data_IF_129416416956
#
_entry.id   IF_129416416956
#
_cell.length_a   1.000
_cell.length_b   1.000
_cell.length_c   1.000
_cell.angle_alpha   90.00
_cell.angle_beta   90.00
_cell.angle_gamma   90.00
#
_symmetry.space_group_name_H-M   'P 1'
#
loop_
_entity.id
_entity.type
_entity.pdbx_description
1 polymer ?
#
# COMPACT_ATOMS: atom_id res chain seq x y z
N UNK A 1 -65.14 60.74 -19.59
CA UNK A 1 -65.30 59.28 -19.46
C UNK A 1 -63.98 58.60 -19.98
N UNK A 2 -63.20 58.28 -19.37
CA UNK A 2 -61.90 57.91 -19.43
C UNK A 2 -61.97 56.13 -19.23
N UNK A 3 -61.34 55.48 -20.67
CA UNK A 3 -61.45 54.09 -20.54
C UNK A 3 -60.10 53.82 -20.51
N UNK A 4 -59.57 53.18 -19.27
CA UNK A 4 -58.55 52.42 -19.31
C UNK A 4 -57.85 51.18 -19.73
N UNK A 5 -57.44 51.18 -20.77
CA UNK A 5 -56.90 49.96 -21.37
C UNK A 5 -55.95 49.33 -20.18
N UNK A 6 -56.28 47.76 -20.04
CA UNK A 6 -55.50 46.92 -19.20
C UNK A 6 -54.54 46.38 -20.54
N UNK A 7 -52.78 46.30 -20.30
CA UNK A 7 -52.14 45.69 -21.29
C UNK A 7 -52.07 44.86 -20.52
N UNK A 8 -51.99 43.29 -20.93
CA UNK A 8 -51.92 42.11 -20.23
C UNK A 8 -50.04 41.84 -20.72
N UNK A 9 -49.10 42.03 -19.50
CA UNK A 9 -47.84 41.84 -20.23
C UNK A 9 -47.62 40.29 -19.77
N UNK A 10 -47.71 39.53 -20.73
CA UNK A 10 -47.21 37.84 -20.50
C UNK A 10 -45.85 37.80 -20.85
N UNK A 11 -45.15 37.91 -19.78
CA UNK A 11 -44.07 37.05 -19.05
C UNK A 11 -43.87 35.78 -19.60
N UNK A 12 -43.00 35.76 -21.13
CA UNK A 12 -42.26 34.04 -21.37
C UNK A 12 -41.65 34.39 -20.12
N UNK A 13 -41.85 33.29 -19.28
CA UNK A 13 -40.67 32.41 -18.35
C UNK A 13 -39.78 31.31 -19.36
N UNK A 14 -38.55 31.82 -19.92
CA UNK A 14 -37.82 30.68 -20.42
C UNK A 14 -37.05 29.58 -19.40
N UNK A 15 -37.96 29.00 -19.31
CA UNK A 15 -37.66 27.69 -19.05
C UNK A 15 -36.55 27.46 -18.85
N UNK A 16 -35.02 27.76 -18.09
CA UNK A 16 -33.19 27.28 -18.41
C UNK A 16 -33.63 25.73 -18.16
N UNK A 17 -33.75 24.98 -19.10
CA UNK A 17 -33.45 23.56 -18.88
C UNK A 17 -32.17 23.69 -18.24
N UNK A 18 -32.46 23.78 -16.43
CA UNK A 18 -31.09 23.18 -15.96
C UNK A 18 -30.49 21.52 -16.53
N UNK A 19 -29.27 21.65 -17.27
CA UNK A 19 -28.47 20.45 -17.68
C UNK A 19 -28.21 20.14 -16.31
N UNK A 20 -28.47 18.14 -15.69
CA UNK A 20 -28.05 17.48 -14.72
C UNK A 20 -26.36 18.09 -14.63
N UNK A 21 -25.99 17.75 -13.09
CA UNK A 21 -24.86 18.58 -13.08
C UNK A 21 -23.86 16.93 -13.36
N UNK A 22 -23.09 17.08 -14.27
CA UNK A 22 -22.20 15.78 -14.28
C UNK A 22 -21.85 15.54 -13.73
N UNK A 23 -21.87 13.92 -13.13
CA UNK A 23 -21.47 13.95 -12.21
C UNK A 23 -19.74 13.34 -12.14
N UNK A 24 -18.81 13.70 -11.39
CA UNK A 24 -17.59 13.59 -11.35
C UNK A 24 -17.67 12.01 -10.96
N UNK A 25 -17.01 11.35 -11.83
CA UNK A 25 -16.67 10.16 -11.77
C UNK A 25 -15.26 9.84 -10.65
N UNK A 26 -15.76 9.44 -9.74
CA UNK A 26 -14.38 9.55 -8.41
C UNK A 26 -13.68 8.20 -8.72
N UNK A 27 -12.46 8.50 -9.50
CA UNK A 27 -11.39 7.49 -9.25
C UNK A 27 -10.11 7.41 -8.34
N UNK A 28 -10.17 6.37 -8.15
CA UNK A 28 -8.82 5.69 -6.73
C UNK A 28 -7.42 4.98 -8.24
N UNK A 29 -6.36 5.49 -7.56
CA UNK A 29 -5.47 5.35 -8.25
C UNK A 29 -4.13 4.97 -7.27
N UNK A 30 -3.05 4.64 -7.18
CA UNK A 30 -2.04 4.19 -6.95
C UNK A 30 -0.99 5.28 -7.85
N UNK A 31 0.15 5.64 -7.14
CA UNK A 31 1.05 5.81 -8.03
C UNK A 31 2.15 4.84 -8.11
N UNK A 32 2.76 5.59 -9.54
CA UNK A 32 3.47 5.00 -10.41
C UNK A 32 2.83 3.63 -11.50
N UNK A 33 1.43 3.40 -10.69
CA UNK A 33 0.65 2.72 -12.06
C UNK A 33 0.24 3.03 -13.11
N UNK A 34 -0.56 2.69 -14.26
CA UNK A 34 -1.54 2.85 -15.21
C UNK A 34 -2.51 3.32 -15.28
N UNK A 35 -3.48 4.62 -15.63
CA UNK A 35 -4.54 5.08 -15.16
C UNK A 35 -5.29 4.91 -16.94
N UNK A 36 -6.34 4.85 -17.15
CA UNK A 36 -7.35 4.92 -18.31
C UNK A 36 -8.49 5.93 -17.95
N UNK A 37 -8.30 7.22 -18.24
CA UNK A 37 -9.62 8.23 -18.26
C UNK A 37 -10.36 7.96 -19.06
N UNK A 38 -11.73 7.99 -19.26
CA UNK A 38 -12.84 7.42 -20.24
C UNK A 38 -12.99 8.32 -20.57
N UNK A 39 -13.47 8.54 -22.54
CA UNK A 39 -13.75 9.52 -22.97
C UNK A 39 -14.53 8.70 -24.22
N UNK A 40 -15.68 9.07 -24.66
CA UNK A 40 -16.16 8.66 -26.31
C UNK A 40 -17.02 9.58 -26.92
N UNK A 41 -16.66 9.82 -27.37
CA UNK A 41 -17.19 11.28 -28.49
C UNK A 41 -17.90 10.28 -30.17
N UNK A 42 -17.70 11.63 -30.66
CA UNK A 42 -18.04 11.41 -32.34
C UNK A 42 -16.94 11.87 -33.03
N UNK A 43 -16.22 9.95 -33.83
CA UNK A 43 -15.24 10.19 -34.22
C UNK A 43 -14.83 11.13 -35.22
N UNK A 44 -15.85 12.30 -35.61
CA UNK A 44 -15.34 13.61 -36.60
C UNK A 44 -14.70 14.85 -35.96
N UNK A 45 -15.15 14.78 -34.70
CA UNK A 45 -15.02 15.96 -33.90
C UNK A 45 -13.80 16.06 -33.12
N UNK A 46 -12.66 17.37 -33.05
CA UNK A 46 -11.23 17.47 -32.64
C UNK A 46 -11.81 17.16 -30.77
N UNK A 47 -10.97 17.01 -30.01
CA UNK A 47 -11.36 17.00 -28.78
C UNK A 47 -10.17 17.38 -28.10
N UNK A 48 -10.38 18.21 -26.92
CA UNK A 48 -9.26 18.46 -26.03
C UNK A 48 -9.37 17.74 -24.32
N UNK A 49 -8.31 17.37 -23.67
CA UNK A 49 -8.06 16.84 -22.40
C UNK A 49 -7.51 18.01 -21.85
N UNK A 50 -8.84 18.52 -20.31
CA UNK A 50 -7.72 19.70 -19.68
C UNK A 50 -8.02 19.01 -18.38
N UNK A 51 -7.28 19.91 -17.09
CA UNK A 51 -6.81 19.06 -16.14
C UNK A 51 -6.82 19.87 -15.05
N UNK A 52 -6.99 20.26 -14.27
CA UNK A 52 -7.62 21.54 -12.77
C UNK A 52 -7.15 19.98 -11.55
N UNK A 53 -5.57 21.25 -11.01
CA UNK A 53 -5.40 20.56 -9.63
C UNK A 53 -6.18 20.82 -8.36
N UNK A 54 -6.49 20.11 -7.57
CA UNK A 54 -7.46 20.45 -6.08
C UNK A 54 -6.92 21.76 -5.76
N UNK A 55 -5.82 22.27 -5.29
CA UNK A 55 -5.34 23.55 -5.09
C UNK A 55 -5.12 24.62 -6.02
N UNK A 56 -5.84 24.57 -7.42
CA UNK A 56 -5.31 25.88 -7.89
C UNK A 56 -6.56 25.54 -9.33
N UNK A 57 -6.99 27.11 -8.93
CA UNK A 57 -8.25 27.30 -10.23
C UNK A 57 -7.98 27.44 -11.70
N UNK A 58 -6.41 27.39 -12.24
CA UNK A 58 -6.80 27.17 -13.86
C UNK A 58 -7.02 25.90 -14.10
N UNK A 59 -6.85 25.86 -15.33
CA UNK A 59 -7.08 24.68 -16.20
C UNK A 59 -5.82 24.52 -17.05
N UNK A 60 -5.32 23.62 -17.36
CA UNK A 60 -4.04 22.84 -17.74
C UNK A 60 -4.49 22.43 -18.82
N UNK A 61 -3.82 22.06 -20.05
CA UNK A 61 -3.88 21.30 -21.26
C UNK A 61 -3.19 20.01 -20.47
N UNK A 62 -3.69 18.90 -20.74
CA UNK A 62 -3.38 17.60 -20.85
C UNK A 62 -2.75 16.97 -22.18
N UNK A 63 -3.82 16.63 -23.25
CA UNK A 63 -3.67 16.48 -24.48
C UNK A 63 -4.64 16.90 -25.15
N UNK A 64 -4.67 16.83 -26.88
CA UNK A 64 -5.37 17.03 -27.58
C UNK A 64 -4.79 16.08 -29.01
N UNK A 65 -6.36 15.82 -29.23
CA UNK A 65 -6.82 15.09 -30.23
C UNK A 65 -7.45 16.37 -31.95
N UNK A 66 -6.37 16.71 -32.73
CA UNK A 66 -7.06 17.67 -33.38
C UNK A 66 -6.56 17.30 -34.82
N UNK A 67 -7.42 16.72 -35.90
CA UNK A 67 -7.55 16.37 -37.29
C UNK A 67 -7.07 14.86 -37.45
N UNK A 68 -7.12 14.30 -36.35
CA UNK A 68 -6.57 12.50 -35.82
C UNK A 68 -5.14 12.79 -35.72
N UNK A 69 -4.25 13.68 -35.36
CA UNK A 69 -3.41 14.15 -34.58
C UNK A 69 -2.72 13.99 -33.09
N UNK A 70 -2.68 12.97 -32.31
CA UNK A 70 -2.43 13.37 -31.13
C UNK A 70 -1.44 14.08 -30.41
N UNK A 71 -1.38 14.87 -29.51
CA UNK A 71 -0.92 16.14 -28.72
C UNK A 71 -0.61 15.95 -27.37
N UNK A 72 0.53 16.30 -26.92
CA UNK A 72 0.42 16.13 -25.71
C UNK A 72 0.98 17.70 -24.68
N UNK A 73 0.49 18.03 -23.61
CA UNK A 73 0.82 19.04 -22.80
C UNK A 73 2.09 19.26 -21.73
N UNK A 74 2.37 20.37 -21.64
CA UNK A 74 3.25 20.29 -20.82
C UNK A 74 3.29 19.34 -19.16
N UNK A 75 4.33 18.48 -18.98
CA UNK A 75 4.48 17.94 -17.94
C UNK A 75 3.30 16.51 -18.13
N UNK A 76 3.06 16.14 -19.21
CA UNK A 76 2.42 15.16 -19.34
C UNK A 76 2.67 14.14 -20.77
N UNK A 77 4.11 14.53 -21.86
CA UNK A 77 4.73 14.41 -22.96
C UNK A 77 5.48 12.96 -22.07
N UNK A 78 5.06 12.03 -22.76
CA UNK A 78 5.63 10.56 -23.04
C UNK A 78 4.99 10.05 -21.60
N UNK A 79 3.71 10.56 -20.75
CA UNK A 79 2.99 9.60 -20.24
C UNK A 79 1.47 9.86 -20.18
N UNK A 80 1.06 10.20 -21.36
CA UNK A 80 -0.26 9.76 -21.94
C UNK A 80 -0.37 9.44 -23.28
N UNK A 81 -1.26 8.36 -23.08
CA UNK A 81 -1.90 8.38 -25.03
C UNK A 81 -2.94 7.73 -24.91
N UNK A 82 -3.49 8.02 -25.84
CA UNK A 82 -4.67 8.22 -26.58
C UNK A 82 -5.27 6.44 -27.64
N UNK A 83 -6.25 6.24 -27.09
CA UNK A 83 -6.71 4.84 -28.04
C UNK A 83 -7.56 5.46 -29.60
N UNK A 84 -7.63 6.93 -30.00
CA UNK A 84 -8.33 7.51 -31.09
C UNK A 84 -7.73 6.87 -32.22
N UNK A 85 -6.26 6.56 -32.13
CA UNK A 85 -5.73 6.47 -33.52
C UNK A 85 -5.97 4.85 -34.10
N UNK A 86 -6.43 4.21 -32.98
CA UNK A 86 -6.94 2.44 -33.22
C UNK A 86 -8.27 2.23 -33.14
N UNK A 87 -8.90 2.90 -32.41
CA UNK A 87 -10.43 2.73 -32.14
C UNK A 87 -11.28 4.17 -32.10
N UNK A 88 -11.81 4.52 -33.42
CA UNK A 88 -12.11 5.81 -33.84
C UNK A 88 -13.14 6.18 -32.70
N UNK A 89 -13.61 7.28 -32.39
CA UNK A 89 -15.10 7.65 -31.67
C UNK A 89 -13.96 7.50 -29.86
N UNK A 90 -12.97 6.86 -29.73
CA UNK A 90 -12.76 6.10 -28.35
C UNK A 90 -11.55 7.56 -27.95
N UNK A 91 -11.67 8.42 -27.24
CA UNK A 91 -10.56 9.60 -26.95
C UNK A 91 -10.25 9.14 -25.54
N UNK A 92 -10.62 8.18 -25.34
CA UNK A 92 -10.20 7.62 -24.00
C UNK A 92 -8.30 7.71 -23.46
N UNK A 93 -8.19 8.25 -22.67
CA UNK A 93 -6.61 8.99 -22.08
C UNK A 93 -5.60 7.80 -21.46
N UNK A 94 -5.11 7.23 -21.32
CA UNK A 94 -4.09 6.34 -20.47
C UNK A 94 -3.53 7.53 -19.90
N UNK A 95 -2.57 7.53 -18.76
CA UNK A 95 -1.84 8.45 -18.12
C UNK A 95 -0.85 7.32 -17.26
N UNK A 96 0.46 7.36 -17.57
CA UNK A 96 1.32 6.68 -17.03
C UNK A 96 2.75 7.17 -16.72
N UNK A 97 3.40 6.76 -15.77
CA UNK A 97 2.75 6.86 -14.56
C UNK A 97 2.29 7.62 -13.68
N UNK A 98 1.17 7.26 -12.88
CA UNK A 98 0.89 8.33 -12.57
C UNK A 98 1.07 8.95 -10.88
N UNK A 99 1.73 10.41 -10.99
CA UNK A 99 2.41 10.96 -9.73
C UNK A 99 1.33 11.85 -9.08
N UNK A 100 1.92 11.84 -7.78
CA UNK A 100 1.21 12.93 -7.36
C UNK A 100 0.26 14.45 -7.39
N UNK A 101 1.03 15.41 -8.34
CA UNK A 101 0.70 16.46 -9.21
C UNK A 101 -0.53 15.83 -10.20
N UNK A 102 -1.12 14.81 -10.54
CA UNK A 102 -1.74 14.54 -11.36
C UNK A 102 -3.08 14.57 -10.52
N UNK A 103 -3.39 14.67 -9.39
CA UNK A 103 -4.69 14.09 -8.25
C UNK A 103 -5.52 15.45 -8.46
N UNK A 104 -6.97 15.43 -8.98
CA UNK A 104 -7.52 16.61 -9.56
C UNK A 104 -8.30 16.27 -10.61
N UNK A 105 -9.26 17.09 -10.94
CA UNK A 105 -10.13 16.93 -12.26
C UNK A 105 -9.39 16.78 -13.55
N UNK A 106 -9.84 15.62 -14.59
CA UNK A 106 -9.71 16.09 -15.77
C UNK A 106 -11.37 16.03 -16.43
N UNK A 107 -11.29 16.91 -17.74
CA UNK A 107 -12.29 17.28 -18.44
C UNK A 107 -11.91 16.24 -19.56
N UNK A 108 -12.56 15.68 -20.50
CA UNK A 108 -12.82 15.44 -21.78
C UNK A 108 -13.71 15.87 -22.13
N UNK A 109 -13.48 17.26 -23.86
CA UNK A 109 -14.59 18.00 -24.24
C UNK A 109 -14.42 18.00 -26.04
N UNK A 110 -15.40 18.55 -26.65
CA UNK A 110 -15.23 19.12 -27.67
C UNK A 110 -14.58 20.36 -28.14
N UNK A 111 -13.57 20.13 -28.86
CA UNK A 111 -12.80 21.57 -29.24
C UNK A 111 -13.76 22.49 -30.17
N UNK A 112 -14.42 22.52 -29.98
CA UNK A 112 -15.47 23.50 -31.14
C UNK A 112 -15.97 24.46 -30.07
N UNK A 113 -16.72 25.78 -30.61
CA UNK A 113 -17.49 26.52 -30.13
C UNK A 113 -18.47 26.35 -29.31
N UNK A 114 -18.89 24.77 -29.48
CA UNK A 114 -19.72 24.42 -28.03
C UNK A 114 -19.24 23.70 -26.54
N UNK A 115 -17.81 23.48 -27.03
CA UNK A 115 -17.30 23.17 -25.61
C UNK A 115 -18.28 21.84 -24.56
N UNK A 116 -18.52 21.22 -25.43
CA UNK A 116 -19.56 19.90 -24.96
C UNK A 116 -18.21 18.96 -24.01
N UNK A 117 -19.19 19.20 -23.15
CA UNK A 117 -18.62 18.13 -21.76
C UNK A 117 -18.63 17.07 -21.96
N UNK A 118 -17.84 15.59 -22.43
CA UNK A 118 -17.93 14.47 -22.95
C UNK A 118 -17.75 13.72 -21.77
N UNK A 119 -16.88 13.75 -20.91
CA UNK A 119 -16.46 12.81 -19.12
C UNK A 119 -15.70 14.26 -18.17
N UNK A 120 -16.12 14.22 -17.45
CA UNK A 120 -15.78 14.78 -16.06
C UNK A 120 -14.91 13.40 -14.87
N UNK A 121 -13.73 12.87 -14.41
CA UNK A 121 -13.08 12.53 -14.00
C UNK A 121 -12.52 13.05 -12.86
N UNK A 122 -12.64 12.96 -11.65
CA UNK A 122 -11.61 13.21 -10.41
C UNK A 122 -10.57 12.40 -9.92
N UNK A 123 -9.60 12.45 -10.28
CA UNK A 123 -8.80 11.22 -9.64
C UNK A 123 -8.16 11.90 -8.03
N UNK A 124 -8.54 10.85 -7.22
CA UNK A 124 -7.96 11.11 -5.94
C UNK A 124 -6.88 9.64 -5.40
N UNK A 125 -7.03 9.64 -4.07
CA UNK A 125 -6.01 9.02 -3.46
C UNK A 125 -6.39 8.39 -2.12
N UNK A 126 -6.57 7.15 -1.77
CA UNK A 126 -6.89 6.71 -0.73
C UNK A 126 -5.52 6.43 0.47
N UNK A 127 -5.59 7.52 1.11
CA UNK A 127 -4.37 6.93 2.32
C UNK A 127 -5.40 7.19 3.72
N UNK A 128 -4.96 5.86 4.20
CA UNK A 128 -5.02 5.76 5.95
C UNK A 128 -4.41 6.10 6.40
N UNK A 129 -4.46 6.74 7.54
CA UNK A 129 -3.81 7.19 8.79
C UNK A 129 -3.53 5.88 9.69
N UNK A 130 -4.33 4.99 9.59
CA UNK A 130 -4.32 3.91 10.68
C UNK A 130 -3.44 2.50 10.37
N UNK A 131 -2.60 2.20 10.73
CA UNK A 131 -1.97 0.78 10.06
C UNK A 131 -2.20 -0.30 11.19
N UNK A 132 -2.76 -1.14 10.93
CA UNK A 132 -2.54 -2.61 11.92
C UNK A 132 -1.76 -3.80 11.28
N UNK A 133 -0.40 -4.09 12.20
CA UNK A 133 -0.03 -5.23 11.00
C UNK A 133 0.30 -6.45 12.31
N UNK A 134 0.52 -7.66 11.92
CA UNK A 134 0.74 -8.64 12.76
C UNK A 134 2.52 -8.30 13.27
N UNK A 135 2.78 -9.08 13.96
CA UNK A 135 4.50 -9.07 14.15
C UNK A 135 5.03 -9.94 13.62
N UNK A 136 6.60 -9.35 13.35
CA UNK A 136 7.29 -9.91 12.29
C UNK A 136 7.19 -9.96 10.77
N UNK A 137 5.87 -9.37 10.61
CA UNK A 137 5.65 -8.82 9.46
C UNK A 137 6.09 -7.63 8.73
N UNK A 138 6.05 -7.55 7.41
CA UNK A 138 6.64 -5.86 6.79
C UNK A 138 5.35 -5.60 6.69
N UNK A 139 5.22 -3.90 7.26
CA UNK A 139 4.58 -2.65 6.89
C UNK A 139 5.02 -1.83 5.91
N UNK A 140 4.02 -0.94 5.37
CA UNK A 140 4.51 -0.11 4.39
C UNK A 140 3.50 1.16 5.08
N UNK A 141 4.15 2.25 5.99
CA UNK A 141 3.28 3.50 6.49
C UNK A 141 3.04 4.79 5.49
N UNK A 142 2.09 4.89 5.15
CA UNK A 142 2.23 5.69 3.87
C UNK A 142 2.39 7.24 4.54
N UNK A 143 3.37 7.65 2.96
CA UNK A 143 3.64 8.96 3.13
C UNK A 143 3.57 9.68 1.70
N UNK A 144 2.54 10.65 1.08
CA UNK A 144 2.50 10.99 -0.19
C UNK A 144 2.68 12.52 -0.32
N UNK A 145 2.94 13.08 -1.21
CA UNK A 145 3.44 14.38 -1.32
C UNK A 145 4.36 14.84 -2.90
N UNK A 146 4.03 16.27 -3.14
CA UNK A 146 4.22 17.21 -4.08
C UNK A 146 5.87 16.84 -4.42
N UNK A 147 6.82 16.13 -5.26
CA UNK A 147 8.41 15.82 -5.52
C UNK A 147 8.08 16.94 -6.94
N UNK A 148 8.77 17.73 -6.92
CA UNK A 148 9.61 18.07 -7.95
C UNK A 148 9.69 16.84 -9.27
N UNK A 149 8.89 17.13 -10.79
CA UNK A 149 9.38 16.11 -11.72
C UNK A 149 10.31 15.99 -12.22
N UNK A 150 11.23 17.60 -12.00
CA UNK A 150 12.59 17.32 -12.68
C UNK A 150 13.82 16.57 -11.63
N UNK A 151 13.39 16.21 -10.80
CA UNK A 151 13.89 15.87 -9.37
C UNK A 151 14.93 14.23 -9.51
N UNK A 152 15.81 14.38 -9.20
CA UNK A 152 16.88 12.83 -9.56
C UNK A 152 16.55 12.62 -8.16
N UNK A 153 17.31 11.05 -7.62
CA UNK A 153 17.52 10.86 -6.75
C UNK A 153 18.20 10.84 -5.60
N UNK A 154 19.30 11.94 -6.30
CA UNK A 154 19.70 12.80 -5.15
C UNK A 154 19.57 14.13 -4.39
N UNK A 155 18.69 14.38 -5.36
CA UNK A 155 17.67 16.19 -4.78
C UNK A 155 16.80 15.65 -3.79
N UNK A 156 16.44 14.15 -3.30
CA UNK A 156 15.27 13.29 -2.49
C UNK A 156 16.01 14.02 -1.12
N UNK A 157 15.11 14.65 -0.17
CA UNK A 157 14.85 14.84 1.04
C UNK A 157 13.90 14.51 2.15
N UNK A 158 13.93 12.80 2.86
CA UNK A 158 12.83 13.19 3.31
C UNK A 158 13.27 12.17 4.73
N UNK A 159 12.30 12.50 5.53
CA UNK A 159 12.20 12.49 6.69
C UNK A 159 11.52 11.66 7.69
N UNK A 160 11.53 10.88 8.15
CA UNK A 160 10.70 9.93 9.20
C UNK A 160 11.03 10.24 10.39
N UNK A 161 9.97 10.56 11.65
CA UNK A 161 10.10 10.92 12.98
C UNK A 161 9.08 9.99 13.35
N UNK A 162 9.10 9.58 14.79
CA UNK A 162 8.21 9.15 15.51
C UNK A 162 8.50 9.67 17.12
N UNK A 163 7.64 9.81 17.61
CA UNK A 163 7.71 11.05 19.01
C UNK A 163 8.88 11.82 18.92
N UNK A 164 9.07 12.16 18.05
CA UNK A 164 9.95 13.78 17.79
C UNK A 164 11.71 13.21 17.33
N UNK A 165 11.88 11.70 17.50
CA UNK A 165 13.36 11.02 17.36
C UNK A 165 12.97 10.55 15.87
N UNK A 166 14.60 10.63 15.31
CA UNK A 166 14.24 9.87 14.38
C UNK A 166 14.29 8.81 13.36
N UNK A 167 13.44 8.06 12.82
CA UNK A 167 13.51 6.70 12.55
C UNK A 167 14.37 6.43 11.36
N UNK A 168 14.49 7.40 9.58
CA UNK A 168 15.18 7.22 8.63
C UNK A 168 15.19 8.63 8.39
N UNK A 169 15.62 8.70 7.46
CA UNK A 169 16.28 9.83 6.57
C UNK A 169 17.12 9.36 5.37
N UNK A 170 16.50 9.83 4.31
CA UNK A 170 17.16 10.19 2.98
C UNK A 170 17.89 11.86 2.87
N UNK A 171 18.98 11.93 2.56
CA UNK A 171 19.29 13.78 2.32
C UNK A 171 20.73 13.99 1.53
N UNK A 172 20.63 14.40 0.14
CA UNK A 172 21.73 14.41 -0.67
C UNK A 172 22.28 12.93 -0.97
N UNK A 173 21.58 11.45 -1.43
CA UNK A 173 21.94 10.41 -1.45
C UNK A 173 22.65 9.37 -0.16
N UNK A 174 22.67 10.08 1.13
CA UNK A 174 23.05 9.57 2.39
C UNK A 174 21.52 9.25 3.21
N UNK A 175 21.53 7.49 3.23
CA UNK A 175 20.42 7.33 4.32
C UNK A 175 21.39 7.15 5.78
N UNK A 176 20.86 7.54 6.24
CA UNK A 176 20.72 7.38 8.20
C UNK A 176 19.43 6.93 8.60
N UNK A 177 20.07 6.12 10.03
CA UNK A 177 18.80 5.31 10.48
C UNK A 177 18.53 5.86 11.63
N UNK A 178 17.29 6.30 12.79
CA UNK A 178 17.41 6.02 13.39
C UNK A 178 17.30 4.43 14.80
N UNK A 179 17.86 4.62 15.79
CA UNK A 179 18.36 3.62 16.85
C UNK A 179 17.00 2.61 16.56
N UNK A 180 17.32 1.34 16.62
CA UNK A 180 16.51 -0.14 16.37
C UNK A 180 15.53 -0.22 15.12
N UNK A 181 15.90 0.83 14.22
CA UNK A 181 15.76 0.71 12.21
C UNK A 181 16.73 0.83 11.49
N UNK A 182 17.85 0.36 11.44
CA UNK A 182 18.60 -0.32 10.84
C UNK A 182 18.25 -1.34 10.15
N UNK A 183 18.66 -1.34 8.98
CA UNK A 183 18.02 -2.34 8.59
C UNK A 183 16.78 -3.00 8.03
N UNK A 184 16.08 -2.36 8.72
CA UNK A 184 14.54 -2.52 8.95
C UNK A 184 13.87 -1.72 8.27
N UNK A 185 14.16 -0.14 7.91
CA UNK A 185 13.61 0.80 7.84
C UNK A 185 13.97 1.31 6.09
N UNK A 186 13.16 1.43 5.28
CA UNK A 186 13.40 1.85 4.12
C UNK A 186 12.60 2.49 3.14
N UNK A 187 12.91 3.63 2.58
CA UNK A 187 11.73 4.32 1.73
C UNK A 187 12.68 4.40 0.14
N UNK A 188 11.38 3.64 -0.66
CA UNK A 188 12.03 3.26 -2.53
C UNK A 188 11.93 4.66 -3.06
N UNK A 189 13.76 5.23 -3.35
CA UNK A 189 13.81 6.07 -4.02
C UNK A 189 13.16 6.65 -5.70
N UNK A 190 13.06 5.30 -5.68
CA UNK A 190 11.56 5.20 -7.55
C UNK A 190 10.66 5.70 -7.20
N UNK A 191 9.87 5.68 -6.07
CA UNK A 191 8.36 5.54 -5.85
C UNK A 191 8.34 6.84 -5.22
N UNK A 192 9.48 7.75 -4.13
CA UNK A 192 9.48 8.95 -3.74
C UNK A 192 9.38 9.89 -4.70
N UNK A 193 10.36 9.84 -5.66
CA UNK A 193 10.30 10.42 -7.07
C UNK A 193 8.97 10.76 -7.66
N UNK A 194 8.01 9.61 -7.65
CA UNK A 194 6.23 10.10 -8.36
C UNK A 194 5.43 10.59 -6.80
N UNK A 195 5.88 11.06 -6.19
CA UNK A 195 5.41 11.61 -4.73
C UNK A 195 5.23 10.40 -3.79
N UNK A 196 5.27 9.01 -3.80
CA UNK A 196 4.92 8.40 -2.51
C UNK A 196 6.83 7.59 -1.93
N UNK A 197 6.54 8.17 -0.82
CA UNK A 197 7.54 8.67 -0.18
C UNK A 197 7.40 7.95 1.58
N UNK A 198 6.20 6.88 1.48
CA UNK A 198 6.22 5.58 2.66
C UNK A 198 7.37 5.29 2.98
N UNK A 199 7.25 4.68 3.74
CA UNK A 199 8.13 4.09 5.01
C UNK A 199 8.09 2.38 5.25
N UNK A 200 8.59 1.71 4.82
CA UNK A 200 8.73 0.19 4.64
C UNK A 200 9.47 0.16 6.37
N UNK A 201 8.97 -0.90 6.79
CA UNK A 201 9.48 -1.61 8.38
C UNK A 201 9.29 -3.07 7.88
N UNK A 202 10.26 -3.68 8.07
CA UNK A 202 10.72 -4.94 7.87
C UNK A 202 10.62 -5.60 9.53
N UNK A 203 9.97 -6.50 9.80
CA UNK A 203 10.11 -7.40 10.29
C UNK A 203 9.75 -6.29 11.92
N UNK A 204 8.22 -6.02 11.74
CA UNK A 204 7.78 -5.57 13.30
C UNK A 204 7.92 -5.74 14.41
N UNK A 205 7.84 -5.15 15.22
CA UNK A 205 8.19 -5.47 16.40
C UNK A 205 7.08 -4.68 17.28
N UNK A 206 6.34 -5.23 18.60
CA UNK A 206 5.84 -4.61 19.40
C UNK A 206 5.93 -2.99 20.09
N UNK A 207 7.08 -2.97 19.94
CA UNK A 207 8.12 -1.81 20.61
C UNK A 207 7.91 -1.02 19.30
N UNK A 208 7.67 -1.01 17.95
CA UNK A 208 7.53 -0.43 16.83
C UNK A 208 6.22 0.49 16.88
N UNK A 209 5.13 0.06 17.73
CA UNK A 209 3.82 0.83 17.39
C UNK A 209 3.87 2.09 18.20
N UNK A 210 3.57 3.10 17.31
CA UNK A 210 3.31 4.64 17.85
C UNK A 210 2.84 5.74 16.73
N UNK A 211 3.14 6.95 16.44
CA UNK A 211 2.71 7.72 15.39
C UNK A 211 3.86 8.35 14.47
N UNK A 212 4.00 7.79 13.46
CA UNK A 212 5.06 8.14 12.57
C UNK A 212 4.77 9.73 11.85
N UNK A 213 5.38 10.18 11.78
CA UNK A 213 5.42 11.13 10.85
C UNK A 213 6.36 11.94 10.12
N UNK A 214 6.29 11.86 8.74
CA UNK A 214 6.94 12.23 7.67
C UNK A 214 7.01 13.49 6.78
N UNK A 215 8.38 14.22 6.71
CA UNK A 215 8.13 15.00 6.33
C UNK A 215 9.16 14.90 4.96
N UNK A 216 9.46 16.42 3.92
CA UNK A 216 9.96 16.31 2.59
C UNK A 216 10.65 17.77 2.12
N UNK A 217 11.23 17.71 1.26
CA UNK A 217 11.76 19.09 0.95
C UNK A 217 12.52 19.40 2.01
N UNK A 218 13.53 19.21 2.36
CA UNK A 218 14.03 19.72 4.41
C UNK A 218 12.57 19.97 5.04
N UNK A 219 13.01 19.82 6.11
CA UNK A 219 11.52 19.60 7.07
C UNK A 219 10.58 20.38 7.58
N UNK A 220 10.00 21.40 6.66
CA UNK A 220 9.22 22.29 6.53
C UNK A 220 7.79 21.24 5.84
N UNK A 221 7.61 20.37 4.95
CA UNK A 221 6.99 19.84 4.21
C UNK A 221 6.27 18.47 5.15
N UNK A 222 4.89 18.71 5.34
CA UNK A 222 4.27 16.86 5.89
C UNK A 222 4.21 16.72 4.65
N UNK A 223 3.55 15.43 4.92
CA UNK A 223 3.41 14.05 4.03
C UNK A 223 1.77 14.07 4.02
N UNK A 224 0.90 13.36 3.45
CA UNK A 224 -0.34 13.01 3.35
C UNK A 224 -0.22 11.59 3.58
N UNK A 225 -0.63 11.38 4.92
CA UNK A 225 -1.11 11.55 6.27
C UNK A 225 -0.27 12.74 6.90
N UNK A 226 -0.83 13.74 8.29
CA UNK A 226 -0.03 14.22 8.33
C UNK A 226 1.04 13.19 9.68
N UNK A 227 0.24 12.57 10.02
CA UNK A 227 0.63 10.92 11.14
C UNK A 227 0.19 10.03 10.64
N UNK A 228 0.93 8.51 10.49
CA UNK A 228 0.74 7.24 10.31
C UNK A 228 0.95 6.96 11.63
N UNK A 229 -0.55 6.30 11.93
CA UNK A 229 -0.10 5.10 13.51
C UNK A 229 -0.15 3.71 13.06
N UNK A 230 1.10 3.22 13.80
CA UNK A 230 1.34 2.07 13.47
C UNK A 230 0.55 1.07 14.83
N UNK A 231 -0.34 0.18 14.35
CA UNK A 231 -0.59 -1.21 15.53
C UNK A 231 0.06 -2.40 15.24
N UNK A 232 0.65 -3.15 16.36
CA UNK A 232 1.27 -4.33 15.86
C UNK A 232 0.27 -5.13 16.84
N UNK A 233 -0.31 -6.25 16.37
CA UNK A 233 -0.34 -7.36 16.65
C UNK A 233 -0.39 -8.42 17.24
N UNK A 234 -0.68 -9.38 17.95
CA UNK A 234 -0.13 -10.84 17.80
C UNK A 234 -1.05 -11.82 16.32
N UNK A 235 -0.70 -12.71 16.16
CA UNK A 235 -1.02 -13.67 15.01
C UNK A 235 -2.27 -14.42 15.57
N UNK A 236 -3.33 -14.39 14.15
CA UNK A 236 -4.66 -15.02 15.23
C UNK A 236 -4.30 -16.60 15.79
N UNK A 237 -5.05 -17.31 16.94
CA UNK A 237 -4.69 -18.34 17.18
C UNK A 237 -4.66 -19.66 16.18
N UNK A 238 -4.09 -20.47 16.65
CA UNK A 238 -3.81 -21.91 15.32
C UNK A 238 -4.51 -23.03 15.86
N UNK A 239 -5.39 -23.83 15.78
CA UNK A 239 -5.06 -25.40 15.61
C UNK A 239 -4.67 -25.99 14.60
N UNK A 240 -3.59 -26.72 15.56
CA UNK A 240 -2.88 -27.96 14.53
C UNK A 240 -3.44 -29.84 14.93
N UNK A 241 -3.34 -30.40 14.32
CA UNK A 241 -3.76 -31.60 14.61
C UNK A 241 -1.91 -32.69 13.95
N UNK A 242 -1.29 -33.23 15.12
CA UNK A 242 0.03 -33.91 14.83
C UNK A 242 -0.48 -35.25 15.44
N UNK A 243 0.01 -36.16 14.17
CA UNK A 243 0.02 -38.25 14.65
C UNK A 243 1.08 -37.98 15.35
N UNK A 244 1.10 -38.60 16.46
CA UNK A 244 2.22 -39.35 17.62
C UNK A 244 3.27 -39.78 17.23
N UNK A 245 4.17 -39.54 17.63
CA UNK A 245 5.69 -39.32 17.12
C UNK A 245 6.04 -38.43 15.73
N UNK A 246 4.99 -38.13 15.75
CA UNK A 246 5.37 -36.26 14.30
C UNK A 246 5.96 -35.15 14.85
N UNK A 247 6.25 -34.38 13.95
CA UNK A 247 6.92 -32.89 14.45
C UNK A 247 5.58 -32.11 14.33
N UNK A 248 5.75 -31.23 15.60
CA UNK A 248 5.23 -30.18 15.38
C UNK A 248 5.62 -29.06 15.22
N UNK A 249 5.85 -27.75 14.47
CA UNK A 249 6.18 -26.32 14.30
C UNK A 249 5.76 -24.89 14.78
N UNK A 250 6.39 -24.80 15.82
CA UNK A 250 5.63 -23.75 16.42
C UNK A 250 6.17 -22.27 15.57
N UNK A 251 5.57 -21.26 14.77
CA UNK A 251 6.10 -20.39 14.24
C UNK A 251 6.75 -19.18 15.50
N UNK A 252 7.48 -18.77 15.42
CA UNK A 252 7.70 -17.57 16.38
C UNK A 252 8.07 -15.89 16.01
N UNK A 253 7.68 -15.96 14.60
CA UNK A 253 7.23 -14.50 13.81
C UNK A 253 8.38 -13.93 13.85
N UNK A 254 9.71 -13.96 14.87
CA UNK A 254 10.79 -12.83 15.14
C UNK A 254 12.38 -13.73 15.66
N UNK A 255 13.33 -12.98 15.31
CA UNK A 255 14.44 -13.69 15.54
C UNK A 255 14.93 -12.79 16.92
N UNK A 256 13.65 -11.70 17.33
CA UNK A 256 13.97 -11.02 18.47
C UNK A 256 13.71 -12.13 19.77
N UNK A 257 13.56 -10.84 21.23
CA UNK A 257 13.64 -12.65 22.39
C UNK A 257 11.95 -12.54 22.01
N UNK A 258 11.73 -13.75 22.53
CA UNK A 258 10.75 -14.71 22.91
C UNK A 258 10.77 -16.13 23.80
N UNK A 259 9.49 -15.95 24.99
CA UNK A 259 9.28 -17.15 25.47
C UNK A 259 8.42 -17.86 24.90
N UNK A 260 7.85 -19.06 24.61
CA UNK A 260 7.65 -20.28 24.84
C UNK A 260 7.25 -21.05 26.01
N UNK A 261 5.53 -21.03 26.22
CA UNK A 261 4.72 -21.60 27.29
C UNK A 261 4.11 -22.71 27.02
N UNK A 262 4.10 -24.16 27.34
CA UNK A 262 2.91 -24.86 27.09
C UNK A 262 1.83 -24.98 28.70
N UNK A 263 0.63 -25.10 28.43
CA UNK A 263 -0.05 -25.74 29.03
C UNK A 263 -1.26 -26.80 28.85
N UNK A 264 -0.84 -27.96 29.10
CA UNK A 264 -1.92 -28.70 29.05
C UNK A 264 -3.29 -28.49 29.48
N UNK A 265 -4.01 -28.85 29.14
CA UNK A 265 -5.91 -28.72 29.35
C UNK A 265 -6.16 -28.86 30.99
N UNK A 266 -6.04 -27.74 31.93
CA UNK A 266 -6.41 -27.67 33.63
C UNK A 266 -5.27 -27.50 33.92
N UNK A 267 -4.03 -27.20 33.47
CA UNK A 267 -2.65 -27.44 34.01
C UNK A 267 -2.25 -26.28 34.22
N UNK A 268 -0.88 -25.58 35.06
CA UNK A 268 -0.41 -24.67 34.61
C UNK A 268 0.62 -24.35 33.77
N UNK A 269 0.99 -22.85 33.04
CA UNK A 269 2.09 -23.01 31.77
C UNK A 269 3.04 -23.32 32.49
N UNK A 270 4.05 -24.43 31.83
CA UNK A 270 5.32 -24.27 31.96
C UNK A 270 6.37 -23.80 30.68
N UNK A 271 7.32 -23.14 31.17
CA UNK A 271 8.27 -22.86 30.07
C UNK A 271 8.44 -23.93 28.90
N UNK A 272 8.84 -23.16 27.78
CA UNK A 272 8.90 -24.13 26.65
C UNK A 272 10.53 -23.99 26.42
N UNK A 273 10.34 -22.67 25.69
CA UNK A 273 11.72 -21.70 25.66
C UNK A 273 11.74 -20.63 26.08
N UNK A 274 13.13 -20.14 26.34
CA UNK A 274 13.38 -18.61 27.07
C UNK A 274 14.44 -18.31 25.83
N UNK A 275 14.37 -17.12 25.22
CA UNK A 275 15.45 -16.70 24.14
C UNK A 275 15.23 -15.49 24.65
N UNK A 276 15.59 -14.87 25.89
CA UNK A 276 15.84 -13.28 26.10
C UNK A 276 17.09 -12.92 26.31
N UNK A 277 17.58 -11.98 25.51
CA UNK A 277 18.97 -11.27 25.72
C UNK A 277 20.40 -12.51 26.18
N UNK A 278 20.15 -13.75 25.67
CA UNK A 278 21.41 -14.98 25.23
C UNK A 278 21.17 -15.92 24.98
N UNK A 279 21.76 -16.97 25.15
CA UNK A 279 21.71 -18.23 24.15
C UNK A 279 20.05 -18.97 24.45
N UNK A 280 19.43 -19.56 23.78
CA UNK A 280 18.25 -20.24 24.15
C UNK A 280 18.27 -20.73 25.09
N UNK A 281 17.10 -21.03 26.60
CA UNK A 281 17.12 -21.57 27.65
C UNK A 281 15.84 -23.09 27.34
N UNK A 282 15.86 -24.12 27.31
CA UNK A 282 14.63 -25.11 27.28
C UNK A 282 14.43 -25.38 28.38
N UNK A 283 12.95 -25.67 28.83
CA UNK A 283 12.70 -26.14 29.89
C UNK A 283 12.61 -27.66 29.91
N UNK A 284 12.34 -28.30 30.61
CA UNK A 284 12.01 -29.38 31.04
C UNK A 284 10.93 -30.54 29.97
N UNK A 285 10.42 -30.05 29.59
CA UNK A 285 9.13 -30.26 28.49
C UNK A 285 9.53 -30.75 27.27
N UNK A 286 10.73 -29.81 26.82
CA UNK A 286 11.27 -29.69 25.71
C UNK A 286 12.91 -30.29 25.86
N UNK A 287 13.59 -30.69 26.80
CA UNK A 287 14.19 -31.89 26.88
C UNK A 287 14.98 -31.48 25.79
N UNK A 288 15.63 -32.99 25.06
CA UNK A 288 16.21 -33.37 23.68
C UNK A 288 15.49 -33.14 22.51
N UNK A 289 13.98 -32.82 23.02
CA UNK A 289 13.05 -33.21 21.52
C UNK A 289 12.81 -31.95 21.09
N UNK A 290 13.15 -30.56 21.36
CA UNK A 290 13.17 -29.35 20.82
C UNK A 290 14.56 -29.05 20.17
N UNK A 291 14.01 -27.91 19.07
CA UNK A 291 15.08 -27.39 18.24
C UNK A 291 14.73 -26.38 18.01
N UNK A 292 15.42 -24.93 18.09
CA UNK A 292 15.03 -23.87 17.70
C UNK A 292 15.53 -23.54 16.09
N UNK A 293 15.03 -23.44 15.06
CA UNK A 293 15.82 -22.68 14.05
C UNK A 293 15.59 -21.51 13.53
N UNK A 294 16.82 -20.91 13.60
CA UNK A 294 17.07 -19.71 13.17
C UNK A 294 16.19 -18.78 11.99
N UNK A 295 16.57 -19.57 11.07
CA UNK A 295 16.47 -19.23 9.91
C UNK A 295 15.00 -19.29 8.98
N UNK A 296 14.06 -19.68 10.18
CA UNK A 296 12.62 -19.02 9.71
C UNK A 296 12.16 -18.52 11.25
N UNK A 297 12.19 -18.83 12.29
CA UNK A 297 11.83 -18.47 13.76
C UNK A 297 11.18 -19.16 13.86
N UNK A 298 11.32 -20.64 13.67
CA UNK A 298 10.73 -21.92 14.17
C UNK A 298 11.08 -22.60 15.38
N UNK A 299 10.44 -22.88 16.67
CA UNK A 299 10.89 -24.30 17.42
C UNK A 299 9.64 -25.34 16.72
N UNK A 300 10.53 -26.34 16.95
CA UNK A 300 10.36 -27.75 16.06
C UNK A 300 10.30 -28.40 17.97
N UNK A 301 9.07 -29.45 18.13
CA UNK A 301 8.94 -30.74 18.67
C UNK A 301 8.99 -31.57 18.23
N UNK A 302 10.06 -32.65 18.53
CA UNK A 302 10.23 -33.80 18.01
C UNK A 302 9.48 -34.93 18.47
N UNK A 303 8.85 -35.94 18.12
CA UNK A 303 8.18 -36.91 18.77
C UNK A 303 7.32 -36.73 19.27
N UNK A 304 6.13 -36.11 18.79
CA UNK A 304 5.05 -35.69 19.82
C UNK A 304 4.13 -37.08 20.59
N UNK A 305 3.92 -36.32 21.49
CA UNK A 305 3.10 -37.69 21.85
C UNK A 305 1.65 -36.97 22.97
N UNK A 306 1.14 -37.96 23.39
CA UNK A 306 -0.50 -37.16 24.01
C UNK A 306 -0.42 -36.62 25.14
N UNK A 307 0.79 -36.87 25.79
CA UNK A 307 1.55 -35.33 26.60
C UNK A 307 1.71 -34.09 26.25
N UNK A 308 2.15 -34.13 24.30
CA UNK A 308 2.54 -32.70 24.67
C UNK A 308 1.03 -31.76 23.99
N UNK A 309 -0.86 -32.79 23.76
CA UNK A 309 -1.93 -32.32 23.58
C UNK A 309 -1.85 -30.68 24.83
N UNK A 310 -2.43 -29.62 23.86
CA UNK A 310 -3.27 -28.10 25.07
C UNK A 310 -1.83 -27.36 24.32
N UNK A 311 -2.00 -26.06 24.68
CA UNK A 311 -1.94 -24.95 23.97
C UNK A 311 -0.68 -24.37 23.91
N UNK A 312 0.38 -23.88 23.26
CA UNK A 312 1.68 -23.56 23.06
C UNK A 312 1.15 -21.96 22.47
N UNK A 313 2.02 -20.92 23.63
CA UNK A 313 1.87 -19.51 23.58
C UNK A 313 3.20 -19.43 22.97
N UNK A 314 3.61 -18.10 22.20
CA UNK A 314 4.63 -17.33 21.69
C UNK A 314 4.50 -16.02 22.74
N UNK A 315 5.31 -15.23 23.62
CA UNK A 315 5.05 -14.33 23.98
C UNK A 315 6.69 -13.50 23.78
N UNK A 316 6.41 -11.97 23.73
CA UNK A 316 7.55 -11.22 24.02
C UNK A 316 7.65 -10.80 25.42
N UNK A 317 8.92 -11.34 25.89
CA UNK A 317 9.22 -10.88 27.39
C UNK A 317 8.96 -9.43 27.82
N UNK A 318 9.33 -8.51 26.86
CA UNK A 318 9.76 -7.39 26.79
C UNK A 318 8.27 -6.82 27.02
N UNK A 319 7.09 -6.58 26.19
CA UNK A 319 5.84 -6.25 26.16
C UNK A 319 4.16 -6.97 26.80
N UNK A 320 5.30 -8.16 27.46
CA UNK A 320 4.18 -9.04 27.74
C UNK A 320 3.03 -9.74 26.89
N UNK A 321 3.29 -9.16 25.18
CA UNK A 321 2.21 -9.17 24.60
C UNK A 321 2.28 -10.81 23.91
N UNK A 322 1.33 -11.14 23.40
CA UNK A 322 1.33 -12.59 22.82
C UNK A 322 1.26 -12.55 21.43
N UNK A 323 2.40 -13.32 20.74
CA UNK A 323 3.04 -12.85 19.52
C UNK A 323 2.11 -13.91 18.88
N UNK A 324 1.56 -14.87 18.91
CA UNK A 324 1.01 -16.18 18.50
C UNK A 324 0.99 -17.30 19.45
N UNK A 325 -0.34 -18.32 19.17
CA UNK A 325 -0.77 -19.27 20.14
C UNK A 325 -1.27 -20.60 19.35
N UNK A 326 -1.01 -21.48 19.39
CA UNK A 326 -1.14 -22.51 19.06
C UNK A 326 -1.56 -23.78 20.22
N UNK A 327 -2.99 -23.97 19.38
CA UNK A 327 -3.83 -25.20 19.77
C UNK A 327 -3.48 -26.85 19.60
N UNK A 328 -2.77 -27.34 20.09
CA UNK A 328 -2.21 -28.61 19.78
C UNK A 328 -3.51 -30.06 19.91
N UNK A 329 -3.49 -30.90 18.93
CA UNK A 329 -4.55 -31.85 19.37
C UNK A 329 -3.50 -33.38 18.88
N UNK A 330 -3.64 -34.20 19.79
CA UNK A 330 -2.66 -35.43 18.69
C UNK A 330 -3.47 -36.57 18.49
N UNK A 331 -3.47 -37.18 17.65
CA UNK A 331 -3.67 -37.72 16.83
C UNK A 331 -3.65 -39.51 16.81
N UNK A 332 -4.07 -40.42 16.99
CA UNK A 332 -3.32 -41.80 17.69
C UNK A 332 -3.83 -42.81 16.43
N UNK A 333 -3.53 -43.09 15.23
CA UNK A 333 -4.14 -44.11 13.92
C UNK A 333 -4.57 -45.13 14.64
N UNK A 334 -5.58 -45.47 14.60
CA UNK A 334 -6.66 -46.78 15.13
C UNK A 334 -5.59 -47.97 13.95
N UNK A 335 -5.56 -47.04 12.62
CA UNK A 335 -4.99 -48.34 11.33
C UNK A 335 -4.56 -47.49 10.02
N UNK A 336 -3.54 -47.80 9.90
CA UNK A 336 -3.02 -46.80 8.69
C UNK A 336 -3.73 -47.30 7.86
N UNK A 337 -3.98 -45.83 6.78
CA UNK A 337 -4.20 -45.27 5.57
C UNK A 337 -3.55 -43.99 5.25
N UNK A 338 -2.65 -43.64 4.49
CA UNK A 338 -2.25 -42.65 4.16
C UNK A 338 -2.41 -41.26 2.72
N UNK A 339 -3.20 -40.71 2.96
CA UNK A 339 -3.29 -39.59 2.05
C UNK A 339 -2.52 -38.07 2.05
N UNK A 340 -2.29 -37.51 0.83
CA UNK A 340 -1.56 -36.26 1.27
C UNK A 340 -2.51 -35.24 1.12
N UNK A 341 -2.67 -34.19 1.68
CA UNK A 341 -2.88 -33.06 1.80
C UNK A 341 -2.44 -31.79 1.03
N UNK A 342 -3.10 -31.10 -0.25
CA UNK A 342 -2.22 -30.13 -0.49
C UNK A 342 -2.87 -28.81 0.08
N UNK A 343 -1.84 -27.68 -0.08
CA UNK A 343 -1.44 -26.53 0.23
C UNK A 343 -2.47 -25.81 -0.59
N UNK A 344 -3.11 -24.72 0.16
CA UNK A 344 -3.97 -23.55 -1.17
C UNK A 344 -3.15 -22.29 -0.64
N UNK A 345 -2.91 -21.58 -2.29
CA UNK A 345 -1.59 -20.49 -2.79
C UNK A 345 -2.76 -19.23 -2.65
N UNK A 346 -2.12 -17.90 -1.74
CA UNK A 346 -3.13 -17.04 -1.78
C UNK A 346 -2.80 -16.18 -3.17
N UNK A 347 -3.46 -16.09 -3.60
CA UNK A 347 -3.33 -15.04 -5.02
C UNK A 347 -3.39 -13.76 -4.17
N UNK A 348 -2.20 -12.69 -4.52
CA UNK A 348 -1.83 -11.51 -4.66
C UNK A 348 -2.32 -10.69 -6.14
N UNK A 349 -3.06 -9.47 -5.31
CA UNK A 349 -3.42 -8.42 -6.93
C UNK A 349 -2.30 -7.02 -6.39
N UNK A 350 -1.28 -7.28 -7.27
CA UNK A 350 -0.54 -6.34 -7.36
C UNK A 350 0.06 -5.38 -8.39
N UNK A 351 0.06 -4.48 -8.73
CA UNK A 351 0.33 -3.62 -9.80
C UNK A 351 1.55 -4.64 -10.27
N UNK A 352 1.99 -5.28 -11.43
CA UNK A 352 2.82 -5.61 -11.65
C UNK A 352 4.27 -4.43 -12.65
N UNK A 353 4.84 -3.98 -12.14
CA UNK A 353 5.73 -2.72 -13.06
C UNK A 353 6.88 -3.58 -14.07
N UNK A 354 6.38 -3.02 -15.55
CA UNK A 354 7.32 -3.13 -16.68
C UNK A 354 8.71 -3.28 -16.30
N UNK A 355 9.13 -4.15 -16.55
CA UNK A 355 10.92 -4.19 -16.23
C UNK A 355 11.87 -3.55 -16.83
N UNK A 356 12.26 -2.20 -17.19
CA UNK A 356 12.78 -1.17 -17.80
C UNK A 356 14.51 -2.31 -17.66
N UNK A 357 14.07 -3.52 -18.95
CA UNK A 357 15.64 -3.54 -18.75
C UNK A 357 16.61 -2.69 -19.83
N UNK A 358 17.71 -2.29 -18.70
CA UNK A 358 18.92 -1.78 -19.37
C UNK A 358 19.72 -2.21 -20.54
N UNK A 359 18.93 -1.96 -22.04
CA UNK A 359 19.88 -2.38 -22.92
C UNK A 359 21.74 -1.15 -22.81
N UNK A 360 22.43 -2.03 -22.51
CA UNK A 360 23.86 -1.74 -22.66
C UNK A 360 24.11 -1.82 -24.32
N UNK A 361 24.18 -1.07 -24.49
CA UNK A 361 24.82 -0.48 -26.31
C UNK A 361 26.03 -0.24 -25.81
N UNK A 362 26.65 -1.56 -25.99
CA UNK A 362 28.25 -1.52 -26.22
C UNK A 362 28.56 -0.75 -27.37
N UNK A 363 29.71 0.14 -27.40
CA UNK A 363 30.48 1.03 -28.11
C UNK A 363 32.06 0.21 -28.29
N UNK A 364 32.33 -0.41 -29.34
CA UNK A 364 33.37 -0.78 -29.97
C UNK A 364 33.54 0.07 -30.72
N UNK A 365 35.34 0.75 -30.52
CA UNK A 365 36.08 1.81 -31.41
C UNK A 365 35.88 3.04 -30.71
#
# INVERSE_FOLDING_TARGET
MRIAGYGILVALRLAQLAVPPVYSVRTFVSFGCSLTLPCHGDPSRDVDWLFQQDEFPDWLFVAQLHTGAFSSGDGFQGRVESFHLTEPGNYSLTLSPVVYSDLGIYKCQYKDETEILLSDVKLEIRVTSNVSIAMGMSVSLPCIGKINMQARAGDLDILWKRGGEKVYQIHKNTITYGPRFENRASVSPEQALYGNMSLTIRQTRFSDEDDYQCFYNSPKERGNPDSASLVVTGHPPQTLTVKAGGLLSIPLYTADTVRVTFSALGSDEVMMLDANKGPARYGEHCAQRCKLLAQNYTLLLRSVTLEDAGVYKVTDPETKKTISSVSLQVSVDPDGDSGPQTGISAISTGCTFPNLSAQSHGLNR
#
